data_IF_481872570464
#
_entry.id   IF_481872570464
#
_cell.length_a   1.000
_cell.length_b   1.000
_cell.length_c   1.000
_cell.angle_alpha   90.00
_cell.angle_beta   90.00
_cell.angle_gamma   90.00
#
_symmetry.space_group_name_H-M   'P 1'
#
loop_
_entity.id
_entity.type
_entity.pdbx_description
1 polymer ?
#
# COMPACT_ATOMS: atom_id res chain seq x y z
N UNK A 1 48.58 39.63 -46.13
CA UNK A 1 47.95 38.47 -46.40
C UNK A 1 47.56 38.69 -45.21
N UNK A 2 46.31 38.07 -45.88
CA UNK A 2 44.91 37.98 -45.21
C UNK A 2 45.16 36.57 -44.60
N UNK A 3 44.96 36.46 -43.54
CA UNK A 3 44.94 35.00 -42.77
C UNK A 3 43.46 34.79 -42.98
N UNK A 4 43.07 33.73 -43.50
CA UNK A 4 42.05 32.84 -44.01
C UNK A 4 41.54 32.31 -42.49
N UNK A 5 40.67 32.82 -42.24
CA UNK A 5 40.55 32.12 -41.02
C UNK A 5 39.09 31.60 -41.14
N UNK A 6 39.22 30.29 -40.98
CA UNK A 6 38.09 29.54 -41.14
C UNK A 6 37.89 28.95 -40.05
N UNK A 7 36.57 29.22 -39.59
CA UNK A 7 36.03 28.78 -38.57
C UNK A 7 36.30 27.30 -38.35
N UNK A 8 36.14 26.76 -37.64
CA UNK A 8 36.03 25.49 -37.87
C UNK A 8 34.45 24.97 -37.25
N UNK A 9 34.05 24.38 -38.39
CA UNK A 9 32.81 23.93 -38.14
C UNK A 9 32.74 23.64 -36.89
N UNK A 10 31.94 24.02 -35.86
CA UNK A 10 31.79 23.55 -34.65
C UNK A 10 31.24 22.61 -34.63
N UNK A 11 31.09 21.60 -34.50
CA UNK A 11 30.83 20.04 -34.63
C UNK A 11 29.67 20.35 -34.07
N UNK A 12 28.93 20.19 -34.55
CA UNK A 12 27.34 20.27 -33.85
C UNK A 12 27.45 19.44 -32.35
N UNK A 13 27.07 19.97 -31.64
CA UNK A 13 26.99 18.90 -30.20
C UNK A 13 26.25 17.73 -30.64
N UNK A 14 26.88 17.03 -30.55
CA UNK A 14 26.02 15.46 -31.13
C UNK A 14 24.39 16.40 -30.04
N UNK A 15 23.39 15.56 -30.79
CA UNK A 15 22.64 15.74 -30.31
C UNK A 15 22.60 14.89 -28.49
N UNK A 16 22.38 15.71 -27.89
CA UNK A 16 22.15 15.16 -26.99
C UNK A 16 21.23 14.08 -27.21
N UNK A 17 21.65 12.38 -26.49
CA UNK A 17 21.09 11.71 -26.90
C UNK A 17 20.02 11.88 -26.45
N UNK A 18 19.20 11.58 -26.55
CA UNK A 18 17.92 11.72 -26.38
C UNK A 18 17.45 10.92 -25.23
N UNK A 19 17.33 11.73 -24.36
CA UNK A 19 17.09 10.95 -23.00
C UNK A 19 16.90 9.63 -23.23
N UNK A 20 17.17 8.84 -22.83
CA UNK A 20 17.11 7.71 -22.80
C UNK A 20 15.92 7.40 -22.24
N UNK A 21 14.88 7.18 -22.66
CA UNK A 21 14.03 7.21 -22.32
C UNK A 21 14.02 6.36 -21.16
N UNK A 22 13.72 7.42 -20.37
CA UNK A 22 13.86 6.71 -18.70
C UNK A 22 13.13 5.67 -18.87
N UNK A 23 14.05 4.59 -18.78
CA UNK A 23 13.37 3.38 -18.83
C UNK A 23 12.39 3.40 -17.58
N UNK A 24 10.97 3.19 -17.90
CA UNK A 24 10.48 3.53 -17.10
C UNK A 24 10.90 2.22 -16.32
N UNK A 25 10.60 2.21 -15.17
CA UNK A 25 11.04 1.04 -14.58
C UNK A 25 10.29 0.23 -14.81
N UNK A 26 9.89 -0.90 -14.74
CA UNK A 26 8.99 -1.71 -14.68
C UNK A 26 8.64 -1.71 -13.61
N UNK A 27 6.94 -1.13 -13.58
CA UNK A 27 6.60 -1.19 -12.43
C UNK A 27 6.80 -2.87 -11.91
N UNK A 28 6.96 -2.79 -10.65
CA UNK A 28 6.87 -4.15 -9.85
C UNK A 28 5.86 -4.93 -10.24
N UNK A 29 5.83 -5.87 -10.52
CA UNK A 29 4.85 -6.65 -11.21
C UNK A 29 3.84 -6.64 -10.23
N UNK A 30 2.73 -6.45 -10.82
CA UNK A 30 1.87 -6.32 -10.33
C UNK A 30 1.07 -7.37 -9.78
N UNK A 31 1.93 -8.37 -9.48
CA UNK A 31 1.31 -8.81 -8.46
C UNK A 31 1.84 -8.67 -7.23
N UNK A 32 2.06 -7.70 -6.73
CA UNK A 32 1.86 -6.84 -5.66
C UNK A 32 0.95 -6.94 -5.35
N UNK A 33 0.05 -6.36 -6.67
CA UNK A 33 -1.25 -6.03 -5.83
C UNK A 33 -2.12 -7.09 -5.37
N UNK A 34 -2.67 -7.26 -4.26
CA UNK A 34 -3.39 -8.24 -4.13
C UNK A 34 -4.31 -8.40 -4.80
N UNK A 35 -4.81 -9.56 -4.74
CA UNK A 35 -6.45 -9.41 -5.56
C UNK A 35 -7.11 -9.73 -4.52
N UNK A 36 -8.21 -9.34 -4.71
CA UNK A 36 -9.24 -9.17 -3.69
C UNK A 36 -9.51 -8.04 -3.17
N UNK A 37 -10.29 -8.25 -2.18
CA UNK A 37 -11.00 -6.61 -1.45
C UNK A 37 -9.82 -6.25 0.03
N UNK A 38 -9.14 -5.15 -0.13
CA UNK A 38 -9.20 -4.62 0.66
C UNK A 38 -9.67 -3.91 1.89
N UNK A 39 -9.63 -3.90 3.16
CA UNK A 39 -10.15 -3.37 4.19
C UNK A 39 -8.90 -2.87 4.41
N UNK A 40 -9.52 -1.18 4.43
CA UNK A 40 -8.67 -0.28 5.07
C UNK A 40 -9.01 0.11 6.49
N UNK A 41 -7.86 1.15 7.04
CA UNK A 41 -8.45 1.40 8.67
C UNK A 41 -9.17 2.31 8.02
N UNK A 42 -10.48 2.70 9.20
CA UNK A 42 -10.86 3.98 8.14
C UNK A 42 -10.90 5.83 9.51
N UNK A 43 -9.70 5.57 10.21
CA UNK A 43 -9.34 5.74 11.41
C UNK A 43 -7.85 5.98 11.52
N UNK A 44 -6.85 6.92 12.45
CA UNK A 44 -5.52 6.50 13.00
C UNK A 44 -5.63 6.28 14.29
N UNK A 45 -5.06 5.20 14.63
CA UNK A 45 -5.15 4.55 16.00
C UNK A 45 -4.18 3.66 16.29
N UNK A 46 -4.37 2.39 17.20
CA UNK A 46 -4.16 1.62 17.34
C UNK A 46 -4.40 0.64 17.20
N UNK A 47 -3.95 -0.82 15.94
CA UNK A 47 -4.82 -2.22 15.27
C UNK A 47 -4.67 -2.82 16.44
N UNK A 48 -5.72 -3.51 17.00
CA UNK A 48 -5.68 -4.66 17.55
C UNK A 48 -6.69 -5.77 16.73
N UNK A 49 -6.13 -7.27 17.05
CA UNK A 49 -6.73 -8.18 16.63
C UNK A 49 -8.03 -8.86 16.88
N UNK A 50 -7.84 -8.21 18.73
CA UNK A 50 -8.34 -9.18 19.60
C UNK A 50 -9.42 -7.80 20.84
N UNK A 51 -10.57 -7.88 21.26
CA UNK A 51 -10.66 -7.40 22.18
C UNK A 51 -10.16 -6.97 23.35
N UNK A 52 -8.71 -7.41 23.27
CA UNK A 52 -8.07 -7.57 24.86
C UNK A 52 -7.07 -8.02 24.60
N UNK A 53 -6.38 -7.73 25.68
CA UNK A 53 -4.73 -8.86 25.39
C UNK A 53 -4.89 -10.40 25.76
N UNK A 54 -4.36 -10.66 25.38
CA UNK A 54 -4.76 -12.93 25.49
C UNK A 54 -5.65 -12.86 25.04
N UNK A 55 -7.18 -11.95 24.53
CA UNK A 55 -8.09 -12.59 23.68
C UNK A 55 -7.71 -13.19 22.70
N UNK A 56 -8.78 -14.19 21.93
CA UNK A 56 -8.35 -14.24 21.11
C UNK A 56 -8.52 -13.91 19.61
N UNK A 57 -8.06 -13.83 18.72
CA UNK A 57 -8.47 -12.90 17.65
C UNK A 57 -10.17 -13.29 17.06
N UNK A 58 -10.41 -11.74 16.53
CA UNK A 58 -11.39 -11.61 15.92
C UNK A 58 -11.69 -12.68 14.55
N UNK A 59 -10.38 -12.58 13.94
CA UNK A 59 -10.76 -13.49 12.77
C UNK A 59 -9.00 -14.09 12.51
N UNK A 60 -9.23 -14.78 11.48
CA UNK A 60 -7.53 -15.13 11.36
C UNK A 60 -7.90 -15.46 9.98
N UNK A 61 -6.48 -15.83 9.44
CA UNK A 61 -6.48 -16.01 7.81
C UNK A 61 -6.90 -17.33 7.61
N UNK A 62 -7.64 -17.79 6.95
CA UNK A 62 -8.66 -18.54 6.51
C UNK A 62 -10.02 -18.53 7.20
N UNK A 63 -10.12 -17.06 8.10
CA UNK A 63 -11.50 -17.11 8.37
C UNK A 63 -12.56 -16.52 7.08
N UNK A 64 -14.14 -17.10 7.42
CA UNK A 64 -15.28 -16.41 6.49
C UNK A 64 -15.34 -15.16 7.48
N UNK A 65 -15.60 -14.29 6.97
CA UNK A 65 -16.13 -13.03 8.03
C UNK A 65 -17.67 -12.89 6.81
N UNK A 66 -18.39 -12.15 7.29
CA UNK A 66 -19.77 -11.46 6.62
C UNK A 66 -19.94 -9.96 7.09
N UNK A 67 -20.12 -9.20 5.83
CA UNK A 67 -20.07 -7.71 5.69
C UNK A 67 -21.01 -7.48 7.18
N UNK A 68 -20.43 -6.56 7.65
CA UNK A 68 -20.96 -5.99 9.00
C UNK A 68 -20.11 -6.70 10.46
N UNK A 69 -19.60 -7.76 9.97
CA UNK A 69 -18.74 -8.66 11.26
C UNK A 69 -17.91 -8.13 11.94
N UNK A 70 -17.34 -7.72 13.19
CA UNK A 70 -16.06 -7.33 13.50
C UNK A 70 -14.74 -8.11 13.24
N UNK A 71 -14.24 -7.72 12.68
CA UNK A 71 -13.01 -8.35 12.24
C UNK A 71 -11.65 -7.99 13.00
N UNK A 72 -11.76 -6.16 13.65
CA UNK A 72 -10.67 -6.10 14.54
C UNK A 72 -11.11 -5.25 15.28
N UNK A 73 -10.33 -4.29 16.13
CA UNK A 73 -10.34 -3.04 16.83
C UNK A 73 -9.45 -1.76 16.59
N UNK A 74 -9.42 -0.88 16.32
CA UNK A 74 -9.06 0.21 16.54
C UNK A 74 -9.11 0.98 17.60
N UNK A 75 -7.73 1.51 18.62
CA UNK A 75 -7.96 1.90 19.50
C UNK A 75 -7.67 3.59 19.24
N UNK A 76 -8.26 4.76 19.10
CA UNK A 76 -7.66 6.13 19.16
C UNK A 76 -8.55 6.75 20.22
N UNK A 77 -7.73 7.70 21.00
CA UNK A 77 -8.13 8.28 22.05
C UNK A 77 -8.53 7.83 23.01
N UNK A 78 -8.40 6.58 23.55
CA UNK A 78 -8.71 5.70 24.24
C UNK A 78 -10.18 5.38 24.05
N UNK A 79 -10.53 5.12 22.72
CA UNK A 79 -11.59 4.52 22.43
C UNK A 79 -11.56 3.64 21.92
N UNK A 80 -12.03 2.36 22.08
CA UNK A 80 -11.77 1.29 21.57
C UNK A 80 -13.13 1.19 20.26
N UNK A 81 -12.67 1.42 18.99
CA UNK A 81 -13.51 1.53 17.66
C UNK A 81 -13.63 -0.23 17.23
N UNK A 82 -14.49 -0.65 17.31
CA UNK A 82 -14.82 -1.86 16.42
C UNK A 82 -15.56 -1.79 14.86
N UNK A 83 -14.41 -2.21 13.83
CA UNK A 83 -14.17 -2.11 12.36
C UNK A 83 -14.71 -3.50 12.10
N UNK A 84 -15.77 -3.01 11.24
CA UNK A 84 -16.26 -4.40 10.42
C UNK A 84 -15.75 -4.37 9.24
N UNK A 85 -15.93 -6.05 8.71
CA UNK A 85 -15.70 -6.10 7.21
C UNK A 85 -17.10 -5.43 6.88
N UNK A 86 -16.60 -4.78 5.57
CA UNK A 86 -17.31 -4.28 4.41
C UNK A 86 -17.28 -4.76 3.36
N UNK A 87 -17.10 -5.70 3.61
CA UNK A 87 -17.34 -6.91 2.33
C UNK A 87 -17.30 -8.81 2.89
N UNK A 88 -17.94 -9.83 2.20
CA UNK A 88 -18.13 -10.88 2.69
C UNK A 88 -17.29 -11.50 2.28
N UNK A 89 -17.12 -12.68 2.56
CA UNK A 89 -15.74 -13.47 1.84
C UNK A 89 -15.10 -14.30 2.44
N UNK A 90 -13.99 -14.34 2.23
CA UNK A 90 -12.55 -15.25 3.41
C UNK A 90 -11.61 -13.84 3.38
N UNK A 91 -10.96 -14.74 4.83
CA UNK A 91 -9.93 -13.52 5.00
C UNK A 91 -8.67 -14.23 4.34
N UNK A 92 -8.14 -13.60 3.19
CA UNK A 92 -6.70 -14.21 2.86
C UNK A 92 -5.19 -13.53 3.35
N UNK A 93 -5.45 -12.38 4.21
CA UNK A 93 -4.27 -12.12 4.48
C UNK A 93 -4.93 -11.14 5.71
N UNK A 94 -3.59 -10.87 6.53
CA UNK A 94 -3.78 -9.99 7.63
C UNK A 94 -2.11 -9.22 7.31
N UNK A 95 -2.24 -7.73 6.96
CA UNK A 95 -1.99 -6.74 7.20
C UNK A 95 -1.00 -6.02 8.12
N UNK A 96 -2.07 -6.09 8.89
CA UNK A 96 -1.81 -5.33 10.33
C UNK A 96 -1.11 -6.29 10.93
N UNK A 97 -0.30 -5.53 12.56
CA UNK A 97 -0.05 -6.16 13.58
C UNK A 97 -0.46 -6.05 14.51
N UNK A 98 -0.79 -6.53 16.11
CA UNK A 98 -1.84 -6.43 16.79
C UNK A 98 -0.76 -5.28 17.96
N UNK A 99 -1.32 -4.34 17.57
CA UNK A 99 -0.65 -3.34 18.63
C UNK A 99 0.17 -2.22 17.91
N UNK A 100 0.05 -2.24 16.40
CA UNK A 100 0.52 -1.70 15.45
C UNK A 100 -0.23 -0.48 15.14
N UNK A 101 0.92 0.79 14.86
CA UNK A 101 -0.09 2.02 14.75
C UNK A 101 -0.45 1.80 13.56
N UNK A 102 -1.63 2.66 13.11
CA UNK A 102 -1.87 2.43 11.16
C UNK A 102 -2.52 3.88 11.20
N UNK A 103 -2.50 4.03 9.82
CA UNK A 103 -3.05 5.25 9.69
C UNK A 103 -4.24 5.29 9.05
N UNK A 104 -5.02 6.28 8.55
CA UNK A 104 -6.26 5.92 7.66
C UNK A 104 -6.05 5.66 6.59
N UNK A 105 -6.82 4.70 5.77
CA UNK A 105 -6.58 4.30 4.78
C UNK A 105 -5.72 3.16 4.48
N UNK A 106 -5.14 2.85 5.52
CA UNK A 106 -4.09 2.01 5.58
C UNK A 106 -4.55 0.44 5.29
N UNK A 107 -4.03 -0.71 4.78
CA UNK A 107 -4.55 -1.74 4.71
C UNK A 107 -4.44 -2.30 5.50
N UNK A 108 -5.54 -3.29 5.73
CA UNK A 108 -5.56 -4.00 7.48
C UNK A 108 -5.87 -5.63 7.09
N UNK A 109 -6.53 -5.63 6.05
CA UNK A 109 -6.90 -7.11 5.62
C UNK A 109 -7.47 -7.38 4.12
N UNK A 110 -6.90 -8.23 3.36
CA UNK A 110 -7.99 -9.11 2.08
C UNK A 110 -8.80 -9.47 2.51
N UNK A 111 -9.65 -9.34 1.91
CA UNK A 111 -10.41 -10.70 1.54
C UNK A 111 -11.35 -10.75 0.41
N UNK A 112 -11.60 -12.36 0.15
CA UNK A 112 -11.43 -12.84 -1.16
C UNK A 112 -12.40 -13.57 -0.94
#
# INVERSE_FOLDING_TARGET
MVQQYVPAPVAAPAAAPAAAPVAELPAPPAAAAPTGHIVKSPMVGTFYRSSSPGAKAFVEVGSQVKEGETICIIEAMKILNEIEADKSGTVTRILGENGQAVEYGQPLFVIE
#
